data_IF_473005935936
#
_entry.id   IF_473005935936
#
_cell.length_a   1.000
_cell.length_b   1.000
_cell.length_c   1.000
_cell.angle_alpha   90.00
_cell.angle_beta   90.00
_cell.angle_gamma   90.00
#
_symmetry.space_group_name_H-M   'P 1'
#
loop_
_entity.id
_entity.type
_entity.pdbx_description
1 polymer ?
#
# COMPACT_ATOMS: atom_id res chain seq x y z
N UNK A 1 35.37 21.20 -8.64
CA UNK A 1 34.20 20.88 -8.14
C UNK A 1 34.24 20.71 -6.81
N UNK A 2 34.28 21.13 -5.55
CA UNK A 2 34.47 20.62 -4.39
C UNK A 2 33.37 19.78 -4.08
N UNK A 3 33.44 18.58 -4.01
CA UNK A 3 32.85 17.34 -3.62
C UNK A 3 32.78 17.77 -1.70
N UNK A 4 31.37 18.41 -1.73
CA UNK A 4 31.12 18.22 -0.60
C UNK A 4 31.09 16.89 0.54
N UNK A 5 32.40 16.80 1.25
CA UNK A 5 32.18 15.74 2.04
C UNK A 5 31.14 15.02 2.28
N UNK A 6 30.62 14.32 2.35
CA UNK A 6 29.44 13.55 3.04
C UNK A 6 29.81 12.75 4.19
N UNK A 7 29.35 13.11 5.36
CA UNK A 7 29.96 12.33 6.47
C UNK A 7 29.41 10.77 6.16
N UNK A 8 29.92 10.02 6.10
CA UNK A 8 29.43 8.43 5.96
C UNK A 8 29.03 8.00 7.15
N UNK A 9 29.06 8.34 8.33
CA UNK A 9 28.86 7.80 9.77
C UNK A 9 27.17 9.11 9.72
N UNK A 10 26.50 10.09 9.10
CA UNK A 10 25.98 10.52 9.23
C UNK A 10 24.49 9.90 8.09
N UNK A 11 25.35 9.88 7.33
CA UNK A 11 24.84 9.03 6.19
C UNK A 11 24.18 7.58 6.73
N UNK A 12 24.73 7.04 6.69
CA UNK A 12 24.74 5.32 7.79
C UNK A 12 23.97 5.18 8.62
N UNK A 13 24.05 6.55 9.46
CA UNK A 13 23.03 6.92 10.48
C UNK A 13 21.26 7.12 10.26
N UNK A 14 21.06 8.37 9.36
CA UNK A 14 19.86 7.68 8.53
C UNK A 14 19.57 6.99 8.07
N UNK A 15 20.27 6.40 6.78
CA UNK A 15 20.05 5.18 6.11
C UNK A 15 19.13 4.18 6.99
N UNK A 16 19.93 4.05 8.27
CA UNK A 16 19.55 3.21 8.93
C UNK A 16 18.14 3.43 9.67
N UNK A 17 17.82 4.36 10.00
CA UNK A 17 16.57 4.91 10.35
C UNK A 17 15.42 5.13 9.55
N UNK A 18 15.96 5.17 8.42
CA UNK A 18 14.75 5.16 7.20
C UNK A 18 14.34 3.40 7.52
N UNK A 19 15.17 2.91 7.09
CA UNK A 19 15.42 1.39 7.35
C UNK A 19 14.11 0.62 8.01
N UNK A 20 14.69 1.13 9.15
CA UNK A 20 14.23 0.67 11.09
C UNK A 20 13.02 1.17 10.47
N UNK A 21 12.07 2.43 10.11
CA UNK A 21 10.75 3.08 10.28
C UNK A 21 10.52 1.94 8.89
N UNK A 22 10.69 1.41 7.74
CA UNK A 22 10.14 0.42 6.79
C UNK A 22 9.66 -0.22 8.43
N UNK A 23 10.60 -1.06 8.74
CA UNK A 23 10.33 -2.43 9.60
C UNK A 23 9.31 -2.14 10.18
N UNK A 24 9.20 -0.81 11.12
CA UNK A 24 7.87 -0.70 11.62
C UNK A 24 6.53 -0.80 10.69
N UNK A 25 6.86 -0.16 9.94
CA UNK A 25 6.03 0.13 9.16
C UNK A 25 5.04 -0.78 8.25
N UNK A 26 5.70 -1.84 7.93
CA UNK A 26 5.35 -3.19 7.39
C UNK A 26 4.90 -4.43 8.30
N UNK A 27 5.14 -3.78 9.77
CA UNK A 27 4.60 -4.57 10.50
C UNK A 27 2.73 -3.80 11.05
N UNK A 28 3.05 -2.54 10.72
CA UNK A 28 1.77 -1.94 10.64
C UNK A 28 0.54 -1.91 10.09
N UNK A 29 1.29 -2.37 8.55
CA UNK A 29 0.79 -2.90 7.44
C UNK A 29 -0.06 -4.18 7.45
N UNK A 30 0.74 -4.72 7.70
CA UNK A 30 0.48 -6.53 8.38
C UNK A 30 -0.58 -6.29 9.10
N UNK A 31 -0.64 -5.46 10.72
CA UNK A 31 -1.71 -5.36 11.54
C UNK A 31 -3.09 -4.88 10.76
N UNK A 32 -2.99 -3.79 9.74
CA UNK A 32 -3.94 -3.71 9.09
C UNK A 32 -4.74 -4.76 8.34
N UNK A 33 -3.38 -5.55 7.10
CA UNK A 33 -4.14 -6.53 6.79
C UNK A 33 -5.21 -7.52 7.52
N UNK A 34 -4.19 -7.73 8.68
CA UNK A 34 -4.88 -9.12 9.13
C UNK A 34 -6.38 -8.70 10.09
N UNK A 35 -6.50 -7.52 10.51
CA UNK A 35 -7.50 -6.78 10.95
C UNK A 35 -8.84 -6.79 9.56
N UNK A 36 -8.04 -6.14 8.79
CA UNK A 36 -9.53 -6.77 7.11
C UNK A 36 -9.20 -7.59 6.75
N UNK A 37 -8.58 -9.10 6.39
CA UNK A 37 -8.88 -10.18 6.47
C UNK A 37 -9.11 -11.29 6.76
N UNK A 38 -9.43 -11.09 8.38
CA UNK A 38 -9.53 -12.17 9.39
C UNK A 38 -11.14 -12.09 10.06
N UNK A 39 -11.47 -12.76 9.31
CA UNK A 39 -13.35 -12.82 9.16
C UNK A 39 -13.70 -13.81 8.36
N UNK A 40 -14.75 -14.47 8.94
CA UNK A 40 -15.43 -15.65 7.86
C UNK A 40 -16.03 -14.92 6.78
N UNK A 41 -15.92 -15.67 5.80
CA UNK A 41 -16.54 -14.87 4.45
C UNK A 41 -17.39 -15.33 4.38
N UNK A 42 -18.79 -14.41 3.43
CA UNK A 42 -19.76 -14.66 3.01
C UNK A 42 -20.25 -15.03 1.55
N UNK A 43 -21.01 -16.10 1.34
CA UNK A 43 -21.07 -16.63 -0.06
C UNK A 43 -21.38 -15.31 -1.15
N UNK A 44 -20.41 -14.91 -2.00
CA UNK A 44 -21.03 -13.87 -2.62
C UNK A 44 -20.76 -14.12 -4.37
N UNK A 45 -21.64 -13.54 -5.35
CA UNK A 45 -21.96 -13.89 -6.54
C UNK A 45 -20.98 -13.25 -7.69
N UNK A 46 -19.78 -12.13 -7.42
CA UNK A 46 -18.87 -11.36 -8.45
C UNK A 46 -17.77 -11.47 -7.62
N UNK A 47 -16.56 -11.44 -8.58
CA UNK A 47 -15.16 -11.08 -7.97
C UNK A 47 -14.99 -10.05 -7.29
N UNK A 48 -15.51 -8.98 -7.70
CA UNK A 48 -15.59 -7.82 -7.16
C UNK A 48 -15.97 -8.34 -5.56
N UNK A 49 -17.12 -8.39 -5.19
CA UNK A 49 -17.86 -8.96 -3.93
C UNK A 49 -17.05 -10.12 -3.30
N UNK A 50 -16.28 -10.79 -4.15
CA UNK A 50 -15.43 -11.55 -2.88
C UNK A 50 -14.54 -10.95 -2.14
N UNK A 51 -13.70 -9.71 -2.45
CA UNK A 51 -12.69 -9.21 -1.99
C UNK A 51 -13.43 -8.69 -0.75
N UNK A 52 -14.81 -8.09 -0.67
CA UNK A 52 -14.96 -7.62 0.03
C UNK A 52 -16.45 -8.59 1.28
N UNK A 53 -16.13 -10.60 0.56
CA UNK A 53 -16.78 -11.31 1.47
C UNK A 53 -16.95 -10.88 2.98
N UNK A 54 -15.87 -10.76 3.68
CA UNK A 54 -15.37 -10.56 5.39
C UNK A 54 -15.84 -9.76 5.51
N UNK A 55 -15.98 -8.32 5.19
CA UNK A 55 -16.54 -7.09 5.36
C UNK A 55 -18.04 -6.80 6.43
N UNK A 56 -18.88 -7.97 6.02
CA UNK A 56 -19.92 -8.50 7.25
C UNK A 56 -19.78 -8.37 8.45
N UNK A 57 -18.95 -9.25 8.51
CA UNK A 57 -18.27 -9.90 9.69
C UNK A 57 -17.42 -9.57 10.90
N UNK A 58 -17.09 -7.91 10.23
CA UNK A 58 -15.96 -7.45 10.86
C UNK A 58 -16.94 -6.05 11.55
N UNK A 59 -16.10 -6.03 12.69
CA UNK A 59 -16.76 -4.34 13.39
C UNK A 59 -16.26 -3.13 12.40
N UNK A 60 -17.31 -2.22 12.35
CA UNK A 60 -16.60 -0.61 11.77
C UNK A 60 -14.76 -0.69 12.58
N UNK A 61 -15.15 -0.47 13.46
CA UNK A 61 -13.61 -0.08 14.23
C UNK A 61 -12.17 -0.96 13.55
N UNK A 62 -12.42 -2.36 13.32
CA UNK A 62 -11.67 -3.08 12.28
C UNK A 62 -11.39 -2.53 11.09
N UNK A 63 -12.91 -2.24 10.15
CA UNK A 63 -12.36 -2.08 9.19
C UNK A 63 -11.86 -0.18 9.16
N UNK A 64 -12.17 0.65 9.66
CA UNK A 64 -11.51 1.50 9.82
C UNK A 64 -10.06 1.53 10.21
N UNK A 65 -9.68 1.25 12.33
CA UNK A 65 -8.58 0.49 11.76
C UNK A 65 -7.61 -0.01 11.04
N UNK A 66 -7.99 -1.26 10.53
CA UNK A 66 -7.60 -1.59 9.81
C UNK A 66 -6.61 -0.90 8.37
N UNK A 67 -7.92 0.02 7.82
CA UNK A 67 -7.56 0.88 6.48
C UNK A 67 -6.49 1.79 6.91
N UNK A 68 -6.51 2.23 8.04
CA UNK A 68 -5.73 3.68 8.70
C UNK A 68 -4.47 3.31 8.65
N UNK A 69 -4.47 1.95 9.61
CA UNK A 69 -2.78 1.22 10.02
C UNK A 69 -2.05 0.86 8.42
N UNK A 70 -2.91 0.20 7.83
CA UNK A 70 -2.41 -0.38 5.88
C UNK A 70 -2.08 1.06 5.41
N UNK A 71 -2.92 2.24 5.33
CA UNK A 71 -2.87 3.40 5.27
C UNK A 71 -1.08 3.98 5.23
N UNK A 72 -1.13 4.04 6.84
CA UNK A 72 -0.23 4.82 7.13
C UNK A 72 1.33 4.23 7.17
N UNK A 73 1.18 2.23 7.42
CA UNK A 73 2.27 1.83 6.93
C UNK A 73 2.60 1.82 5.81
N UNK A 74 1.62 1.39 5.04
CA UNK A 74 2.60 1.92 3.07
C UNK A 74 3.17 2.92 2.94
N UNK A 75 2.35 4.06 3.63
CA UNK A 75 2.85 5.82 3.59
C UNK A 75 4.41 5.45 4.26
N UNK A 76 4.53 4.81 5.45
CA UNK A 76 6.15 4.75 5.92
C UNK A 76 6.77 4.10 5.27
N UNK A 77 6.58 3.21 4.51
CA UNK A 77 6.90 2.07 3.79
C UNK A 77 7.86 2.73 2.49
N UNK A 78 6.93 3.58 1.91
CA UNK A 78 7.44 4.38 0.98
C UNK A 78 8.67 5.25 1.01
N UNK A 79 8.19 5.88 2.37
CA UNK A 79 9.84 7.03 3.05
C UNK A 79 10.46 6.53 3.22
N UNK A 80 10.85 4.71 3.67
CA UNK A 80 11.53 3.87 4.46
C UNK A 80 12.53 3.70 2.36
N UNK A 81 11.57 3.51 1.94
CA UNK A 81 12.47 3.34 0.28
C UNK A 81 13.61 4.15 0.06
N UNK A 82 13.69 5.75 0.45
CA UNK A 82 14.59 6.31 -0.03
C UNK A 82 15.50 5.88 0.90
N UNK A 83 16.05 5.20 1.86
CA UNK A 83 17.04 4.42 2.70
C UNK A 83 17.73 3.62 1.47
N UNK A 84 16.69 3.00 0.94
CA UNK A 84 17.03 1.91 -0.60
C UNK A 84 17.71 2.92 -1.62
N UNK A 85 17.05 4.00 -1.93
CA UNK A 85 17.74 5.13 -2.69
C UNK A 85 18.65 5.16 -2.24
N UNK A 86 19.27 5.88 -1.38
CA UNK A 86 20.66 6.52 -0.83
C UNK A 86 21.59 5.22 -0.79
N UNK A 87 21.41 3.87 -0.72
CA UNK A 87 22.29 2.67 -0.49
C UNK A 87 22.62 2.40 -2.74
N UNK A 88 21.81 3.15 -3.25
CA UNK A 88 22.03 2.81 -4.40
C UNK A 88 22.71 3.96 -5.17
N UNK A 89 22.56 4.81 -4.53
CA UNK A 89 23.17 6.15 -5.17
C UNK A 89 24.67 6.56 -5.87
N UNK A 90 25.56 5.58 -4.68
CA UNK A 90 26.67 6.01 -5.09
C UNK A 90 27.42 4.73 -5.66
N UNK A 91 26.56 3.37 -5.98
CA UNK A 91 26.71 1.98 -6.73
C UNK A 91 25.94 2.26 -8.30
N UNK A 92 24.85 2.92 -8.23
CA UNK A 92 24.48 2.54 -9.48
C UNK A 92 23.52 3.81 -10.09
N UNK A 93 24.37 5.40 -9.68
CA UNK A 93 23.28 6.48 -10.22
C UNK A 93 22.06 6.59 -10.74
N UNK A 94 22.25 5.96 -12.17
CA UNK A 94 20.79 5.72 -12.86
C UNK A 94 19.57 5.07 -12.76
N UNK A 95 20.35 4.31 -11.91
CA UNK A 95 18.54 3.34 -11.52
C UNK A 95 18.62 3.95 -10.06
N UNK A 96 19.37 4.58 -9.48
CA UNK A 96 18.56 4.71 -8.38
C UNK A 96 17.67 6.50 -8.47
N UNK A 97 18.20 7.14 -9.79
CA UNK A 97 17.08 7.88 -10.07
C UNK A 97 15.93 7.55 -10.49
N UNK A 98 15.51 6.63 -11.05
CA UNK A 98 14.32 5.98 -11.43
C UNK A 98 13.60 5.53 -10.62
N UNK A 99 14.49 4.70 -9.42
CA UNK A 99 13.95 4.16 -8.46
C UNK A 99 13.37 5.34 -7.77
N UNK A 100 13.67 6.09 -7.74
CA UNK A 100 13.23 7.63 -6.65
C UNK A 100 12.11 7.86 -7.54
N UNK A 101 12.10 8.02 -8.90
CA UNK A 101 10.86 8.54 -9.58
C UNK A 101 9.46 6.98 -9.12
N UNK A 102 9.99 6.15 -9.19
CA UNK A 102 9.21 4.98 -8.86
C UNK A 102 8.56 5.10 -6.99
N UNK A 103 9.62 5.22 -5.82
CA UNK A 103 8.85 5.47 -4.51
C UNK A 103 8.19 6.88 -4.73
N UNK A 104 7.95 8.16 -5.11
CA UNK A 104 7.01 9.14 -5.34
C UNK A 104 5.53 8.46 -5.88
N UNK A 105 5.41 7.73 -7.05
CA UNK A 105 4.36 6.99 -7.77
C UNK A 105 3.76 6.04 -6.68
N UNK A 106 4.75 5.58 -6.17
CA UNK A 106 4.34 4.48 -4.79
C UNK A 106 3.45 5.08 -3.24
N UNK A 107 4.10 6.52 -3.04
CA UNK A 107 3.67 6.82 -1.66
C UNK A 107 2.42 7.86 -1.89
N UNK A 108 2.21 8.45 -3.20
CA UNK A 108 0.91 8.71 -3.74
C UNK A 108 -0.48 8.05 -4.06
N UNK A 109 0.13 6.58 -4.62
CA UNK A 109 -0.87 5.83 -4.95
C UNK A 109 -1.04 4.82 -4.10
N UNK A 110 -0.25 3.76 -3.27
CA UNK A 110 -0.34 3.06 -2.77
C UNK A 110 -1.61 3.20 -1.24
N UNK A 111 -1.14 4.06 -0.33
CA UNK A 111 -1.95 4.40 0.72
C UNK A 111 -3.47 4.81 0.31
N UNK A 112 -3.36 5.13 -0.55
CA UNK A 112 -5.21 5.67 -0.85
C UNK A 112 -5.58 4.76 -1.54
N UNK A 113 -4.95 3.89 -2.47
CA UNK A 113 -5.34 3.10 -3.35
C UNK A 113 -5.77 1.85 -3.07
N UNK A 114 -5.10 1.37 -2.16
CA UNK A 114 -4.70 0.02 -1.50
C UNK A 114 -5.66 -0.01 -0.40
N UNK A 115 -4.87 0.75 0.87
CA UNK A 115 -5.82 0.38 1.89
C UNK A 115 -7.35 1.60 2.26
N UNK A 116 -6.77 2.50 2.12
CA UNK A 116 -8.23 3.35 2.24
C UNK A 116 -9.50 3.25 1.66
N UNK A 117 -8.95 2.99 0.04
CA UNK A 117 -10.14 2.42 -0.94
C UNK A 117 -10.70 1.22 -0.39
N UNK A 118 -10.26 0.45 -0.29
CA UNK A 118 -10.30 -1.03 0.30
C UNK A 118 -11.47 -0.75 1.76
N UNK A 119 -10.85 0.29 2.16
CA UNK A 119 -11.88 0.17 3.86
C UNK A 119 -13.04 1.23 3.40
N UNK A 120 -13.22 1.90 2.93
CA UNK A 120 -14.47 2.94 2.00
C UNK A 120 -15.61 1.90 1.30
N UNK A 121 -14.51 0.76 0.64
CA UNK A 121 -15.41 -0.40 -0.31
C UNK A 121 -15.67 -1.56 0.58
N UNK A 122 -15.43 -1.82 1.77
CA UNK A 122 -15.79 -2.63 3.00
C UNK A 122 -16.85 -2.40 3.62
N UNK A 123 -16.93 -0.68 3.97
CA UNK A 123 -17.57 -0.20 4.89
C UNK A 123 -18.94 -0.37 4.23
N UNK A 124 -19.09 0.88 2.56
CA UNK A 124 -20.13 0.96 1.56
C UNK A 124 -20.77 -0.76 1.53
N UNK A 125 -19.93 -2.12 1.31
CA UNK A 125 -20.48 -3.01 1.05
C UNK A 125 -21.33 -3.45 2.17
N UNK A 126 -20.80 -3.56 3.72
CA UNK A 126 -21.29 -3.60 4.57
C UNK A 126 -22.52 -3.28 5.17
N UNK A 127 -23.12 -1.87 5.02
CA UNK A 127 -23.57 -1.25 4.93
C UNK A 127 -24.75 -1.13 3.68
N UNK A 128 -24.81 -1.72 2.49
CA UNK A 128 -25.85 -2.10 1.50
C UNK A 128 -26.11 -3.30 1.91
N UNK A 129 -25.70 -4.16 1.95
CA UNK A 129 -25.89 -5.38 1.89
C UNK A 129 -27.31 -6.19 2.84
N UNK A 130 -27.60 -5.72 3.36
CA UNK A 130 -28.50 -6.03 4.64
C UNK A 130 -30.10 -5.33 3.77
N UNK A 131 -30.00 -3.77 3.35
CA UNK A 131 -30.84 -3.81 2.65
C UNK A 131 -31.14 -4.12 1.17
N UNK A 132 -30.17 -4.14 1.00
CA UNK A 132 -30.09 -4.79 -1.06
C UNK A 132 -29.08 -5.51 -1.47
N UNK A 133 -28.93 -7.05 -1.28
CA UNK A 133 -28.13 -7.50 -1.89
C UNK A 133 -27.42 -7.43 -3.23
N UNK A 134 -28.58 -6.88 -4.32
CA UNK A 134 -27.90 -6.95 -5.43
C UNK A 134 -27.70 -5.91 -6.01
N UNK A 135 -28.16 -4.50 -4.94
CA UNK A 135 -27.71 -3.54 -4.83
C UNK A 135 -26.28 -3.14 -4.65
N UNK A 136 -25.60 -4.16 -3.36
CA UNK A 136 -24.87 -3.70 -2.66
C UNK A 136 -23.53 -4.59 -3.78
N UNK A 137 -23.55 -6.03 -4.51
CA UNK A 137 -23.35 -6.27 -5.61
C UNK A 137 -22.74 -5.32 -6.73
N UNK A 138 -23.91 -4.56 -7.08
CA UNK A 138 -23.14 -4.70 -8.02
C UNK A 138 -22.57 -2.57 -7.92
N UNK A 139 -23.06 -1.97 -6.81
CA UNK A 139 -22.12 -0.84 -6.05
C UNK A 139 -20.45 -1.27 -6.38
N UNK A 140 -20.60 -2.64 -5.61
CA UNK A 140 -19.27 -3.53 -5.15
C UNK A 140 -18.29 -3.39 -6.57
N UNK A 141 -18.76 -3.98 -7.49
CA UNK A 141 -18.02 -4.19 -8.80
C UNK A 141 -18.30 -2.96 -9.61
N UNK A 142 -18.81 -1.61 -9.37
CA UNK A 142 -18.88 -0.55 -10.38
C UNK A 142 -17.30 0.02 -9.83
N UNK A 143 -17.39 0.54 -8.26
CA UNK A 143 -16.60 0.54 -7.41
C UNK A 143 -15.04 0.17 -7.59
N UNK A 144 -14.90 -1.42 -7.47
CA UNK A 144 -13.88 -2.12 -7.70
C UNK A 144 -13.21 -2.06 -8.86
N UNK A 145 -13.58 -2.51 -10.56
CA UNK A 145 -13.51 -1.94 -11.60
C UNK A 145 -13.00 -0.51 -11.93
N UNK A 146 -14.00 0.47 -11.13
CA UNK A 146 -13.71 1.81 -11.83
C UNK A 146 -12.58 2.43 -10.84
N UNK A 147 -12.06 2.22 -9.68
CA UNK A 147 -11.28 2.58 -8.83
C UNK A 147 -9.94 1.98 -8.22
N UNK A 148 -10.28 0.83 -8.52
CA UNK A 148 -9.54 0.20 -7.14
C UNK A 148 -8.44 -0.54 -8.34
N UNK A 149 -9.00 -1.62 -8.88
CA UNK A 149 -8.48 -2.14 -10.22
C UNK A 149 -7.27 -1.01 -10.81
N UNK A 150 -7.83 -0.45 -11.74
CA UNK A 150 -7.06 1.14 -12.33
C UNK A 150 -5.97 1.64 -11.46
N UNK A 151 -6.50 1.69 -10.06
CA UNK A 151 -5.01 2.27 -9.20
C UNK A 151 -4.05 0.97 -8.85
N UNK A 152 -4.43 -0.02 -9.06
CA UNK A 152 -3.42 -1.35 -8.63
C UNK A 152 -2.72 -1.70 -9.61
N UNK A 153 -3.33 -1.42 -10.93
CA UNK A 153 -2.38 -1.53 -12.12
C UNK A 153 -1.43 -0.79 -12.55
N UNK A 154 -2.00 0.77 -11.93
CA UNK A 154 -0.80 1.93 -11.59
C UNK A 154 0.52 1.51 -11.10
N UNK A 155 -0.36 0.98 -9.46
CA UNK A 155 0.79 0.31 -8.57
C UNK A 155 1.56 -0.76 -8.78
N UNK A 156 1.48 -1.66 -9.51
CA UNK A 156 2.17 -2.64 -10.52
C UNK A 156 3.19 -1.69 -11.45
N UNK A 157 3.10 -1.12 -12.63
CA UNK A 157 3.76 -0.18 -12.76
C UNK A 157 5.11 0.55 -12.36
N UNK A 158 4.43 0.93 -10.89
CA UNK A 158 5.98 1.51 -10.13
C UNK A 158 6.56 0.60 -9.37
N UNK A 159 5.96 -0.32 -8.68
CA UNK A 159 6.36 -1.25 -8.02
C UNK A 159 7.59 -2.10 -8.80
N UNK A 160 6.79 -3.08 -9.59
CA UNK A 160 7.64 -3.63 -10.68
C UNK A 160 8.91 -3.80 -10.91
N UNK A 161 9.27 -2.41 -11.57
CA UNK A 161 10.89 -1.36 -11.68
C UNK A 161 11.43 -1.15 -10.60
N UNK A 162 10.88 -0.66 -9.90
CA UNK A 162 11.21 -0.56 -8.45
C UNK A 162 12.13 -2.16 -7.93
N UNK A 163 11.47 -2.90 -7.84
CA UNK A 163 12.04 -4.16 -7.36
C UNK A 163 13.07 -4.92 -8.48
N UNK A 164 12.67 -4.66 -9.52
CA UNK A 164 13.91 -4.78 -10.61
C UNK A 164 14.71 -4.06 -10.84
N UNK A 165 15.18 -2.51 -10.57
CA UNK A 165 16.06 -1.95 -10.50
C UNK A 165 16.75 -2.43 -9.01
N UNK A 166 16.18 -2.46 -7.90
CA UNK A 166 16.67 -2.99 -6.50
C UNK A 166 17.91 -4.47 -7.13
N UNK A 167 17.09 -5.03 -7.67
CA UNK A 167 17.94 -6.31 -8.23
C UNK A 167 19.06 -6.17 -8.85
N UNK A 168 18.79 -5.47 -10.24
CA UNK A 168 20.37 -4.81 -11.01
C UNK A 168 21.11 -4.00 -10.66
N UNK A 169 20.88 -3.22 -9.26
CA UNK A 169 22.13 -2.37 -8.82
C UNK A 169 22.69 -2.93 -7.71
#
# INVERSE_FOLDING_TARGET
MNTIGIDNNLDRARIRKLLLIGLFASMMTGVGDFLLGYAEEIDVGSIAASVMAGAPNLTDGQLIAGSLLGMFGIFLEGLACFGIYRLMADAAPRYAHLYRAGIFGYIWLAPVGCHMNMGILNLVYKYLLPLDAATAELVAERLFWGFSEPVYALLIVFWVPMLVIQYLA
#
